data_IF_063253506308
#
_entry.id   IF_063253506308
#
_cell.length_a   1.000
_cell.length_b   1.000
_cell.length_c   1.000
_cell.angle_alpha   90.00
_cell.angle_beta   90.00
_cell.angle_gamma   90.00
#
_symmetry.space_group_name_H-M   'P 1'
#
loop_
_entity.id
_entity.type
_entity.pdbx_description
1 polymer ?
#
# COMPACT_ATOMS: atom_id res chain seq x y z
N UNK A 1 4.51 -29.30 -11.47
CA UNK A 1 4.36 -30.57 -10.68
C UNK A 1 5.40 -30.55 -9.33
N UNK A 2 5.66 -30.97 -8.46
CA UNK A 2 6.51 -31.26 -7.36
C UNK A 2 6.89 -32.45 -7.54
N UNK A 3 8.59 -32.40 -7.51
CA UNK A 3 9.38 -33.81 -8.26
C UNK A 3 9.38 -34.54 -6.74
N UNK A 4 9.50 -35.57 -6.65
CA UNK A 4 9.57 -36.87 -5.65
C UNK A 4 10.78 -36.27 -5.35
N UNK A 5 11.65 -36.67 -5.66
CA UNK A 5 13.36 -36.20 -5.17
C UNK A 5 13.78 -34.84 -4.67
N UNK A 6 12.95 -33.93 -5.36
CA UNK A 6 12.93 -32.40 -4.27
C UNK A 6 12.32 -32.54 -2.99
N UNK A 7 11.24 -32.80 -3.16
CA UNK A 7 9.85 -33.39 -1.75
C UNK A 7 11.00 -34.31 -0.74
N UNK A 8 11.43 -35.52 -1.64
CA UNK A 8 12.31 -36.30 0.16
C UNK A 8 13.66 -35.36 0.65
N UNK A 9 14.24 -34.56 -0.14
CA UNK A 9 15.35 -33.78 0.14
C UNK A 9 15.06 -32.99 0.88
N UNK A 10 13.98 -32.19 0.88
CA UNK A 10 13.26 -31.43 1.42
C UNK A 10 12.61 -31.97 3.16
N UNK A 11 11.82 -33.06 3.26
CA UNK A 11 11.54 -33.85 4.38
C UNK A 11 12.51 -33.90 5.19
N UNK A 12 13.55 -34.64 4.34
CA UNK A 12 14.67 -35.61 4.92
C UNK A 12 15.33 -34.28 6.15
N UNK A 13 15.63 -33.06 5.33
CA UNK A 13 15.68 -31.47 6.01
C UNK A 13 14.36 -31.37 7.04
N UNK A 14 13.04 -31.39 7.37
CA UNK A 14 12.11 -30.91 8.50
C UNK A 14 12.37 -32.54 9.35
N UNK A 15 12.57 -33.15 9.16
CA UNK A 15 12.99 -34.50 10.07
C UNK A 15 14.15 -34.40 10.30
N UNK A 16 15.13 -34.09 9.91
CA UNK A 16 16.71 -33.99 10.60
C UNK A 16 16.95 -35.31 10.24
N UNK A 17 16.67 -36.53 9.29
CA UNK A 17 17.00 -37.90 8.95
C UNK A 17 16.28 -38.40 7.72
N UNK A 18 16.66 -39.94 6.84
CA UNK A 18 16.31 -39.97 5.97
C UNK A 18 14.64 -40.70 5.98
N UNK A 19 14.20 -39.50 4.33
CA UNK A 19 12.47 -39.68 4.35
C UNK A 19 12.70 -40.32 3.00
N UNK A 20 12.14 -41.39 2.47
CA UNK A 20 11.19 -42.18 1.25
C UNK A 20 9.82 -41.71 1.20
N UNK A 21 10.40 -40.88 0.22
CA UNK A 21 8.50 -40.62 -0.55
C UNK A 21 7.98 -41.50 -1.45
N UNK A 22 6.99 -42.45 -0.80
CA UNK A 22 6.43 -43.67 -1.16
C UNK A 22 5.51 -43.63 -2.59
N UNK A 23 4.23 -42.19 -2.09
CA UNK A 23 3.52 -41.54 -3.17
C UNK A 23 3.09 -40.47 -2.93
N UNK A 24 2.56 -39.89 -4.31
CA UNK A 24 1.90 -38.71 -4.10
C UNK A 24 1.13 -38.71 -5.11
N UNK A 25 0.03 -38.09 -4.29
CA UNK A 25 -1.65 -38.32 -5.21
C UNK A 25 -2.01 -36.76 -4.60
N UNK A 26 -2.96 -36.84 -6.09
CA UNK A 26 -4.06 -35.63 -5.92
C UNK A 26 -5.01 -35.82 -4.43
N UNK A 27 -5.63 -34.80 -4.00
CA UNK A 27 -5.94 -35.45 -2.63
C UNK A 27 -7.60 -35.48 -3.27
N UNK A 28 -8.10 -36.61 -3.94
CA UNK A 28 -9.60 -36.79 -4.54
C UNK A 28 -10.61 -36.41 -3.14
N UNK A 29 -11.76 -35.72 -3.92
CA UNK A 29 -12.43 -35.89 -2.82
C UNK A 29 -13.39 -37.09 -2.69
N UNK A 30 -12.68 -38.14 -1.72
CA UNK A 30 -13.24 -39.42 -1.65
C UNK A 30 -14.17 -39.27 -1.28
N UNK A 31 -14.96 -38.85 -0.60
CA UNK A 31 -16.68 -38.53 -0.09
C UNK A 31 -17.53 -37.95 -1.40
N UNK A 32 -17.13 -38.07 -2.31
CA UNK A 32 -18.16 -37.75 -3.95
C UNK A 32 -18.77 -38.51 -4.68
N UNK A 33 -19.43 -39.44 -3.27
CA UNK A 33 -20.53 -40.11 -3.77
C UNK A 33 -21.81 -39.74 -4.13
N UNK A 34 -21.82 -38.90 -4.97
CA UNK A 34 -23.04 -38.08 -5.15
C UNK A 34 -23.74 -37.09 -4.62
N UNK A 35 -22.80 -37.01 -3.59
CA UNK A 35 -23.69 -35.15 -3.11
C UNK A 35 -22.76 -33.98 -4.00
N UNK A 36 -23.71 -33.14 -4.26
CA UNK A 36 -23.30 -31.91 -4.96
C UNK A 36 -22.06 -31.38 -3.60
N UNK A 37 -21.19 -30.71 -4.28
CA UNK A 37 -21.05 -30.06 -3.04
C UNK A 37 -21.12 -28.34 -3.43
N UNK A 38 -21.78 -28.01 -2.59
CA UNK A 38 -21.85 -26.31 -2.68
C UNK A 38 -21.54 -25.43 -3.32
N UNK A 39 -20.20 -25.73 -2.63
CA UNK A 39 -18.62 -24.84 -2.87
C UNK A 39 -17.71 -25.18 -4.28
N UNK A 40 -18.57 -24.66 -5.07
CA UNK A 40 -17.66 -24.95 -6.50
C UNK A 40 -16.47 -23.80 -6.85
N UNK A 41 -15.86 -23.52 -5.79
CA UNK A 41 -14.07 -22.60 -5.95
C UNK A 41 -13.60 -22.79 -4.64
N UNK A 42 -12.76 -23.47 -4.81
CA UNK A 42 -11.09 -23.51 -4.41
C UNK A 42 -9.91 -22.89 -4.46
N UNK A 43 -9.01 -22.92 -3.73
CA UNK A 43 -7.36 -22.04 -3.90
C UNK A 43 -6.43 -23.09 -4.04
N UNK A 44 -6.95 -24.10 -4.91
CA UNK A 44 -6.04 -25.33 -5.41
C UNK A 44 -6.31 -26.61 -4.60
N UNK A 45 -5.83 -27.56 -5.50
CA UNK A 45 -5.96 -28.99 -5.48
C UNK A 45 -4.80 -29.21 -4.72
N UNK A 46 -5.15 -29.48 -3.48
CA UNK A 46 -3.83 -30.08 -2.17
C UNK A 46 -3.95 -31.31 -2.77
N UNK A 47 -2.48 -32.24 -2.32
CA UNK A 47 -2.16 -33.32 -2.56
C UNK A 47 -1.74 -34.18 -1.08
N UNK A 48 -1.94 -35.42 -1.05
CA UNK A 48 -1.49 -36.42 -0.14
C UNK A 48 0.35 -36.77 -0.83
N UNK A 49 0.94 -36.66 0.34
CA UNK A 49 2.28 -37.39 0.41
C UNK A 49 2.09 -38.45 1.37
N UNK A 50 2.80 -39.59 0.67
CA UNK A 50 2.97 -40.73 1.48
C UNK A 50 4.49 -40.96 2.25
N UNK A 51 5.18 -41.13 3.17
CA UNK A 51 6.59 -41.09 3.05
C UNK A 51 6.61 -42.55 4.27
N UNK A 52 7.63 -42.68 4.42
CA UNK A 52 8.65 -43.26 5.62
C UNK A 52 9.43 -42.06 5.98
N UNK A 53 9.44 -42.04 7.23
CA UNK A 53 10.43 -41.30 7.98
C UNK A 53 10.97 -42.43 8.93
N UNK A 54 12.40 -42.36 8.57
CA UNK A 54 13.08 -43.62 9.22
C UNK A 54 11.86 -44.88 9.06
N UNK A 55 11.76 -45.85 10.20
CA UNK A 55 10.66 -46.90 10.22
C UNK A 55 9.45 -46.62 9.76
N UNK A 56 8.82 -44.91 10.14
CA UNK A 56 7.19 -44.83 10.42
C UNK A 56 6.95 -44.26 9.00
N UNK A 57 5.77 -45.16 8.97
CA UNK A 57 5.20 -44.58 7.39
C UNK A 57 4.20 -43.38 8.03
N UNK A 58 4.38 -42.02 7.25
CA UNK A 58 3.38 -41.54 7.41
C UNK A 58 2.66 -40.57 6.36
N UNK A 59 1.53 -39.69 7.00
CA UNK A 59 0.68 -39.24 5.36
C UNK A 59 0.89 -37.62 5.64
N UNK A 60 0.85 -36.75 5.11
CA UNK A 60 0.93 -35.88 5.12
C UNK A 60 0.41 -35.00 3.77
N UNK A 61 -0.22 -33.80 4.13
CA UNK A 61 -1.32 -32.94 2.88
C UNK A 61 -0.17 -32.23 2.71
N UNK A 62 0.25 -31.23 1.12
CA UNK A 62 0.82 -30.33 0.76
C UNK A 62 -0.04 -29.53 -0.06
N UNK A 63 -0.24 -28.12 0.33
CA UNK A 63 -1.27 -27.58 -0.18
C UNK A 63 -0.85 -26.12 -0.86
N UNK A 64 -0.93 -25.86 -2.04
CA UNK A 64 -0.74 -24.20 -2.87
C UNK A 64 -1.31 -24.20 -3.38
N UNK A 65 -1.66 -22.64 -2.49
CA UNK A 65 -2.84 -21.82 -3.08
C UNK A 65 -2.42 -20.71 -4.43
N UNK A 66 -3.12 -21.31 -5.64
CA UNK A 66 -3.07 -20.49 -6.85
C UNK A 66 -2.91 -19.63 -7.04
N UNK A 67 -2.22 -18.26 -7.52
CA UNK A 67 -2.34 -17.12 -8.04
C UNK A 67 -4.06 -17.17 -8.77
N UNK A 68 -4.92 -16.51 -8.13
CA UNK A 68 -5.74 -16.30 -8.76
C UNK A 68 -6.14 -14.71 -7.93
N UNK A 69 -6.93 -13.75 -9.37
CA UNK A 69 -7.17 -12.35 -9.34
C UNK A 69 -8.65 -12.22 -8.34
N UNK A 70 -8.57 -10.84 -7.65
CA UNK A 70 -9.44 -11.04 -6.82
C UNK A 70 -9.76 -11.30 -5.71
N UNK A 71 -9.25 -12.27 -5.17
CA UNK A 71 -9.48 -12.93 -3.33
C UNK A 71 -8.28 -12.66 -2.85
N UNK A 72 -7.61 -11.97 -3.03
CA UNK A 72 -6.18 -11.39 -2.29
C UNK A 72 -5.51 -12.54 -1.91
N UNK A 73 -5.47 -13.17 -3.20
CA UNK A 73 -4.12 -14.15 -3.21
C UNK A 73 -2.67 -13.53 -4.56
N UNK A 74 -3.04 -12.86 -4.85
CA UNK A 74 -2.59 -12.27 -6.13
C UNK A 74 -1.23 -12.30 -6.26
N UNK A 75 -0.30 -11.04 -5.30
CA UNK A 75 0.86 -11.37 -4.90
C UNK A 75 1.29 -12.42 -4.27
N UNK A 76 2.83 -12.93 -4.70
CA UNK A 76 3.62 -13.86 -4.09
C UNK A 76 3.38 -13.66 -2.32
N UNK A 77 3.41 -12.45 -2.32
CA UNK A 77 3.92 -11.77 -0.57
C UNK A 77 2.09 -12.07 -0.13
N UNK A 78 0.81 -12.09 -0.43
CA UNK A 78 -0.66 -12.73 -0.19
C UNK A 78 -0.10 -14.00 0.31
N UNK A 79 0.12 -14.75 -0.83
CA UNK A 79 0.14 -16.46 -0.59
C UNK A 79 1.57 -16.49 0.82
N UNK A 80 2.76 -15.81 0.67
CA UNK A 80 3.38 -16.00 1.35
C UNK A 80 3.08 -15.55 3.04
N UNK A 81 2.11 -14.44 3.31
CA UNK A 81 1.18 -14.36 4.68
C UNK A 81 0.97 -15.55 5.24
N UNK A 82 -0.05 -16.03 3.97
CA UNK A 82 -1.13 -16.88 4.65
C UNK A 82 -0.72 -18.43 5.02
N UNK A 83 0.41 -18.18 4.75
CA UNK A 83 1.45 -19.80 4.93
C UNK A 83 2.16 -20.05 6.06
N UNK A 84 2.39 -18.86 6.29
CA UNK A 84 3.30 -18.31 7.54
C UNK A 84 2.48 -17.89 8.93
N UNK A 85 1.93 -17.29 8.62
CA UNK A 85 0.80 -16.89 9.32
C UNK A 85 -0.08 -18.24 10.26
N UNK A 86 -0.73 -19.38 8.95
CA UNK A 86 -1.17 -20.49 9.43
C UNK A 86 -0.16 -21.76 10.07
N UNK A 87 0.99 -21.12 9.58
CA UNK A 87 1.65 -22.30 10.60
C UNK A 87 1.70 -22.33 11.68
N UNK A 88 2.05 -21.21 12.78
CA UNK A 88 1.62 -20.79 14.17
C UNK A 88 0.55 -20.87 14.56
N UNK A 89 -0.77 -20.58 13.36
CA UNK A 89 -1.61 -20.47 14.36
C UNK A 89 -2.74 -21.84 14.51
N UNK A 90 -2.20 -22.63 13.21
CA UNK A 90 -2.70 -23.91 13.40
C UNK A 90 -1.93 -24.58 14.42
N UNK A 91 -1.20 -24.64 14.79
CA UNK A 91 -0.62 -25.35 16.02
C UNK A 91 -0.51 -24.55 17.59
N UNK A 92 -1.87 -23.61 17.58
CA UNK A 92 -2.28 -22.80 18.70
C UNK A 92 -3.60 -23.11 18.83
N UNK A 93 -4.44 -23.43 17.89
CA UNK A 93 -5.90 -23.82 17.84
C UNK A 93 -6.49 -25.21 18.43
N UNK A 94 -7.24 -24.96 19.22
CA UNK A 94 -7.12 -26.64 19.89
C UNK A 94 -8.18 -27.57 18.66
N UNK A 95 -8.00 -28.92 18.69
CA UNK A 95 -8.58 -29.96 17.26
C UNK A 95 -8.20 -29.38 16.01
N UNK A 96 -7.76 -28.18 15.82
CA UNK A 96 -6.92 -28.47 14.64
C UNK A 96 -5.44 -29.39 14.18
N UNK A 97 -5.58 -29.29 12.53
CA UNK A 97 -4.59 -30.29 12.50
C UNK A 97 -3.57 -29.54 12.34
N UNK A 98 -1.99 -30.24 12.53
CA UNK A 98 -0.60 -29.70 12.71
C UNK A 98 -0.26 -29.15 12.01
N UNK A 99 0.32 -28.37 11.90
CA UNK A 99 0.90 -27.25 10.54
C UNK A 99 2.37 -28.26 10.53
N UNK A 100 3.11 -28.95 10.05
CA UNK A 100 4.23 -29.72 10.04
C UNK A 100 5.58 -28.80 10.01
N UNK A 101 5.16 -28.10 8.73
CA UNK A 101 6.24 -27.11 8.23
C UNK A 101 5.71 -26.45 7.36
N UNK A 102 6.45 -25.41 6.75
CA UNK A 102 6.29 -24.31 5.99
C UNK A 102 7.13 -23.78 5.14
N UNK A 103 7.08 -23.05 3.94
CA UNK A 103 8.13 -23.25 3.10
C UNK A 103 8.34 -22.37 2.16
N UNK A 104 8.94 -22.24 0.87
CA UNK A 104 9.22 -21.67 -0.59
C UNK A 104 9.63 -22.32 -1.54
N UNK A 105 9.42 -22.56 -2.68
CA UNK A 105 10.27 -22.88 -3.84
C UNK A 105 11.33 -21.90 -4.52
N UNK A 106 12.07 -22.72 -5.18
CA UNK A 106 13.17 -21.68 -5.59
C UNK A 106 12.87 -21.69 -6.99
N UNK A 107 13.50 -20.85 -7.73
CA UNK A 107 13.36 -21.19 -9.35
C UNK A 107 14.08 -22.25 -10.00
N UNK A 108 14.88 -22.74 -9.27
CA UNK A 108 15.27 -24.54 -9.41
C UNK A 108 14.10 -25.35 -8.89
N UNK A 109 13.03 -24.94 -8.70
CA UNK A 109 12.25 -26.10 -8.30
C UNK A 109 12.14 -27.05 -6.66
N UNK A 110 13.43 -26.44 -5.96
CA UNK A 110 14.20 -27.02 -5.09
C UNK A 110 12.60 -26.15 -3.53
N UNK A 111 12.41 -27.31 -2.27
CA UNK A 111 11.86 -26.73 -1.57
C UNK A 111 12.51 -26.13 -0.39
N UNK A 112 12.09 -25.43 0.32
CA UNK A 112 13.07 -24.61 1.79
C UNK A 112 12.11 -24.23 2.54
N UNK A 113 12.06 -25.02 3.71
CA UNK A 113 11.81 -24.71 4.85
C UNK A 113 11.43 -23.39 5.29
N UNK A 114 10.78 -22.65 5.56
CA UNK A 114 11.03 -21.24 6.18
C UNK A 114 10.17 -21.09 8.13
N UNK A 115 9.94 -22.57 8.73
CA UNK A 115 9.29 -22.71 9.87
C UNK A 115 10.09 -21.81 11.18
N UNK A 116 11.55 -22.11 10.70
CA UNK A 116 12.07 -21.15 12.24
C UNK A 116 12.47 -19.71 11.33
N UNK A 117 11.72 -19.33 10.60
CA UNK A 117 12.06 -17.97 10.40
C UNK A 117 10.98 -17.00 11.23
N UNK A 118 11.84 -16.27 12.46
CA UNK A 118 10.88 -15.16 13.64
C UNK A 118 11.40 -13.81 13.12
N UNK A 119 11.79 -13.47 11.91
CA UNK A 119 12.07 -12.13 11.11
C UNK A 119 12.60 -11.94 9.88
N UNK A 120 11.85 -10.81 8.98
CA UNK A 120 12.03 -10.57 7.72
C UNK A 120 13.16 -9.52 7.87
N UNK A 121 14.02 -9.71 6.79
CA UNK A 121 15.10 -8.13 6.31
C UNK A 121 14.99 -8.00 5.15
N UNK A 122 15.19 -6.79 4.53
CA UNK A 122 15.40 -6.71 3.17
C UNK A 122 16.70 -5.69 3.11
N UNK A 123 18.00 -6.13 2.40
CA UNK A 123 18.49 -5.31 1.93
C UNK A 123 18.13 -4.44 0.83
N UNK A 124 18.56 -3.17 0.58
CA UNK A 124 18.58 -2.49 -0.75
C UNK A 124 19.77 -1.27 -0.61
N UNK A 125 19.53 -1.25 -1.76
CA UNK A 125 21.25 -0.37 -2.44
C UNK A 125 21.23 1.34 -1.36
N UNK A 126 22.27 1.34 -1.30
CA UNK A 126 22.51 3.13 -0.77
C UNK A 126 21.99 4.14 -1.67
N UNK A 127 21.21 4.85 -1.63
CA UNK A 127 21.12 5.80 -3.01
C UNK A 127 21.70 7.45 -2.12
N UNK A 128 22.43 7.77 -2.91
CA UNK A 128 23.24 9.03 -2.70
C UNK A 128 22.54 10.03 -2.77
N UNK A 129 22.26 10.99 -2.30
CA UNK A 129 21.50 12.32 -2.63
C UNK A 129 20.86 13.15 -1.02
N UNK A 130 20.21 13.93 -1.59
CA UNK A 130 19.59 14.40 -0.17
C UNK A 130 18.31 14.59 -0.50
N UNK A 131 17.28 14.02 0.54
CA UNK A 131 15.96 14.15 1.11
C UNK A 131 15.28 15.47 0.38
N UNK A 132 14.21 15.15 -0.07
CA UNK A 132 13.19 16.31 -0.60
C UNK A 132 12.77 16.94 0.12
N UNK A 133 12.64 16.60 1.50
CA UNK A 133 11.58 17.32 2.53
C UNK A 133 12.39 18.23 3.32
N UNK A 134 13.87 18.30 2.80
CA UNK A 134 14.58 19.79 3.30
C UNK A 134 14.92 20.68 2.92
N UNK A 135 14.57 20.69 1.22
CA UNK A 135 14.11 21.41 0.71
C UNK A 135 12.99 22.03 0.95
N UNK A 136 11.71 21.52 0.89
CA UNK A 136 10.64 21.95 1.73
C UNK A 136 11.11 22.76 2.85
N UNK A 137 11.86 22.15 4.10
CA UNK A 137 11.70 22.69 5.71
C UNK A 137 12.75 24.10 4.92
N UNK A 138 13.49 23.92 4.29
CA UNK A 138 14.42 25.21 3.79
C UNK A 138 13.82 26.47 3.55
N UNK A 139 12.17 26.10 2.80
CA UNK A 139 11.57 26.83 2.23
C UNK A 139 10.95 27.62 3.30
N UNK A 140 10.64 27.31 4.79
CA UNK A 140 9.98 28.01 6.21
C UNK A 140 10.71 29.48 6.03
N UNK A 141 12.08 29.51 6.37
CA UNK A 141 12.75 30.79 6.36
C UNK A 141 13.43 30.95 5.30
N UNK A 142 13.62 30.54 4.13
CA UNK A 142 14.96 31.00 3.25
C UNK A 142 13.61 31.01 1.60
N UNK A 143 14.20 32.02 0.99
CA UNK A 143 13.72 32.81 0.00
C UNK A 143 13.44 31.01 -0.90
N UNK A 144 12.68 31.47 -1.90
CA UNK A 144 12.38 30.41 -3.30
C UNK A 144 13.67 30.57 -4.22
N UNK A 145 14.46 29.53 -4.70
CA UNK A 145 15.19 29.33 -5.74
C UNK A 145 14.41 28.94 -7.06
N UNK A 146 14.87 29.23 -8.31
CA UNK A 146 14.43 28.36 -9.15
C UNK A 146 14.44 27.01 -9.57
N UNK A 147 15.68 26.32 -9.20
CA UNK A 147 15.93 25.24 -8.90
C UNK A 147 14.81 24.28 -8.30
N UNK A 148 14.20 24.71 -7.12
CA UNK A 148 13.16 24.19 -5.99
C UNK A 148 11.56 23.97 -6.89
N UNK A 149 11.16 25.15 -8.00
CA UNK A 149 10.57 24.64 -8.77
C UNK A 149 10.93 23.99 -9.77
N UNK A 150 11.86 24.05 -10.33
CA UNK A 150 12.35 22.86 -11.35
C UNK A 150 12.48 21.65 -10.72
N UNK A 151 12.50 20.97 -9.64
CA UNK A 151 12.24 20.15 -9.25
C UNK A 151 10.73 19.82 -8.90
N UNK A 152 10.13 20.21 -8.77
CA UNK A 152 8.10 20.36 -8.43
C UNK A 152 7.98 19.91 -9.78
N UNK A 153 8.76 20.62 -11.21
CA UNK A 153 8.46 20.08 -12.00
C UNK A 153 8.61 19.02 -12.55
N UNK A 154 9.69 18.62 -12.75
CA UNK A 154 10.83 17.26 -12.89
C UNK A 154 9.56 16.07 -11.89
N UNK A 155 9.51 16.22 -10.98
CA UNK A 155 8.77 15.22 -10.14
C UNK A 155 7.26 14.90 -10.86
N UNK A 156 6.85 16.00 -11.07
CA UNK A 156 5.57 15.95 -11.92
C UNK A 156 5.26 15.38 -13.30
N UNK A 157 6.91 15.69 -14.00
CA UNK A 157 6.75 14.92 -15.29
C UNK A 157 7.64 13.18 -15.24
N UNK A 158 8.05 12.95 -14.39
CA UNK A 158 8.20 12.06 -13.79
C UNK A 158 7.30 11.15 -13.73
N UNK A 159 5.99 11.39 -12.73
CA UNK A 159 5.23 10.52 -12.45
C UNK A 159 3.92 10.32 -13.98
N UNK A 160 4.27 11.73 -14.30
CA UNK A 160 3.47 11.51 -15.97
C UNK A 160 3.84 10.35 -16.21
N UNK A 161 5.15 10.21 -16.76
CA UNK A 161 5.90 9.23 -17.66
C UNK A 161 6.04 7.66 -16.84
N UNK A 162 6.02 7.86 -15.94
CA UNK A 162 5.40 6.42 -14.86
C UNK A 162 4.33 5.67 -14.92
N UNK A 163 3.07 7.04 -15.00
CA UNK A 163 1.65 6.37 -15.24
C UNK A 163 0.86 6.33 -16.30
N UNK A 164 1.97 6.56 -17.40
CA UNK A 164 1.63 6.28 -19.22
C UNK A 164 1.53 4.76 -19.50
N UNK A 165 2.64 4.36 -18.51
CA UNK A 165 2.18 2.69 -18.51
C UNK A 165 1.19 1.91 -17.94
N UNK A 166 -0.11 1.25 -18.69
CA UNK A 166 -1.37 1.36 -17.81
C UNK A 166 -1.53 -0.17 -17.55
N UNK A 167 -2.35 -1.17 -16.85
CA UNK A 167 -2.93 -2.59 -16.87
C UNK A 167 -3.93 -2.92 -17.18
N UNK A 168 -4.77 -3.70 -18.02
CA UNK A 168 -6.22 -4.00 -17.97
C UNK A 168 -6.01 -4.90 -17.11
N UNK A 169 -6.34 -4.75 -15.44
CA UNK A 169 -6.83 -5.42 -14.50
C UNK A 169 -8.12 -4.96 -13.51
N UNK A 170 -9.28 -5.59 -13.99
CA UNK A 170 -9.98 -4.39 -13.04
C UNK A 170 -10.03 -4.99 -11.63
N UNK A 171 -10.24 -6.34 -11.23
CA UNK A 171 -9.82 -6.95 -10.22
C UNK A 171 -8.78 -6.70 -8.96
N UNK A 172 -7.43 -5.98 -9.72
CA UNK A 172 -6.70 -5.32 -9.05
C UNK A 172 -7.06 -4.01 -8.58
N UNK A 173 -7.40 -3.06 -9.68
CA UNK A 173 -7.73 -1.60 -9.55
C UNK A 173 -8.95 -1.15 -8.10
N UNK A 174 -10.15 -2.78 -8.10
CA UNK A 174 -10.84 -2.44 -7.17
C UNK A 174 -10.15 -2.79 -5.75
N UNK A 175 -9.12 -3.98 -5.53
CA UNK A 175 -8.35 -3.80 -4.90
C UNK A 175 -7.77 -2.69 -4.03
N UNK A 176 -6.89 -2.42 -5.01
CA UNK A 176 -6.30 -0.40 -4.62
C UNK A 176 -6.99 0.01 -4.41
N UNK A 177 -8.31 0.26 -4.57
CA UNK A 177 -9.32 1.30 -3.87
C UNK A 177 -10.02 0.44 -2.78
N UNK A 178 -10.21 -0.43 -2.94
CA UNK A 178 -10.14 -1.17 -1.08
C UNK A 178 -9.51 -0.72 -0.15
N UNK A 179 -7.77 -1.02 -1.00
CA UNK A 179 -6.77 -1.18 0.06
C UNK A 179 -6.65 0.55 1.01
N UNK A 180 -7.02 1.70 0.19
CA UNK A 180 -7.09 2.82 0.34
C UNK A 180 -8.03 3.00 1.06
N UNK A 181 -9.19 2.28 1.70
CA UNK A 181 -10.02 2.53 2.61
C UNK A 181 -9.93 1.52 3.52
N UNK A 182 -9.46 0.91 3.48
CA UNK A 182 -9.56 -0.50 4.81
C UNK A 182 -8.16 -1.16 5.18
N UNK A 183 -7.06 -0.77 4.32
CA UNK A 183 -5.94 -1.51 4.70
C UNK A 183 -5.47 -0.70 6.34
N UNK A 184 -4.50 -1.65 7.03
CA UNK A 184 -3.86 -1.52 8.08
C UNK A 184 -2.99 -0.17 8.20
N UNK A 185 -2.80 0.21 6.73
CA UNK A 185 -1.81 1.53 6.72
C UNK A 185 -2.10 2.65 6.14
N UNK A 186 -3.25 2.34 5.26
CA UNK A 186 -4.50 3.69 5.38
C UNK A 186 -5.30 4.02 6.09
N UNK A 187 -6.75 4.58 5.18
CA UNK A 187 -7.61 5.30 5.93
C UNK A 187 -8.26 5.07 7.40
N UNK A 188 -8.75 3.50 7.18
CA UNK A 188 -8.76 2.78 8.73
C UNK A 188 -7.72 2.43 9.55
N UNK A 189 -7.09 1.70 8.88
CA UNK A 189 -6.14 2.10 9.76
C UNK A 189 -4.79 2.85 10.61
N UNK A 190 -4.85 4.11 10.13
CA UNK A 190 -4.51 5.23 10.56
C UNK A 190 -5.46 5.82 11.58
N UNK A 191 -6.75 5.93 11.31
CA UNK A 191 -7.89 6.09 12.32
C UNK A 191 -7.83 5.29 13.67
N UNK A 192 -7.17 3.51 13.20
CA UNK A 192 -7.24 3.04 14.34
C UNK A 192 -6.13 3.45 15.35
N UNK A 193 -5.30 4.30 14.71
CA UNK A 193 -3.62 3.95 15.66
C UNK A 193 -4.04 5.75 16.05
N UNK A 194 -5.21 6.38 15.87
CA UNK A 194 -4.62 7.77 16.80
C UNK A 194 -5.30 7.14 18.55
N UNK A 195 -4.97 7.68 19.49
CA UNK A 195 -5.28 8.06 20.38
C UNK A 195 -6.54 8.18 20.86
N UNK A 196 -7.50 7.47 21.52
CA UNK A 196 -8.87 7.38 21.42
C UNK A 196 -8.90 7.19 22.99
N UNK A 197 -9.80 8.27 23.33
CA UNK A 197 -10.27 9.96 22.72
C UNK A 197 -9.77 10.65 22.20
N UNK A 198 -9.42 11.23 20.93
CA UNK A 198 -8.45 12.66 20.31
C UNK A 198 -9.40 13.83 20.67
N UNK A 199 -9.20 14.98 21.13
CA UNK A 199 -9.81 16.00 21.47
C UNK A 199 -10.13 17.00 19.64
N UNK A 200 -9.27 16.31 18.81
CA UNK A 200 -9.55 17.13 17.83
C UNK A 200 -9.78 16.31 16.55
N UNK A 201 -10.40 14.82 16.97
CA UNK A 201 -11.09 14.11 15.83
C UNK A 201 -11.96 13.26 17.14
N UNK A 202 -12.93 13.71 16.85
CA UNK A 202 -14.20 12.28 17.68
C UNK A 202 -13.99 11.14 16.60
N UNK A 203 -15.10 9.74 17.71
CA UNK A 203 -15.41 8.93 16.94
C UNK A 203 -16.42 8.88 15.99
N UNK A 204 -17.23 9.79 15.98
CA UNK A 204 -18.18 10.44 14.72
C UNK A 204 -17.33 10.99 13.87
N UNK A 205 -16.53 11.91 13.80
CA UNK A 205 -16.02 12.43 12.42
C UNK A 205 -14.55 11.08 12.45
N UNK A 206 -14.46 10.49 12.57
CA UNK A 206 -13.99 8.84 12.07
C UNK A 206 -15.17 8.22 11.75
N UNK A 207 -16.22 8.09 12.15
CA UNK A 207 -17.34 7.28 11.41
C UNK A 207 -17.68 7.90 9.94
N UNK A 208 -17.53 9.17 9.77
CA UNK A 208 -18.30 10.31 8.91
C UNK A 208 -17.30 9.87 7.85
N UNK A 209 -15.98 10.44 8.15
CA UNK A 209 -14.70 9.72 7.23
C UNK A 209 -14.58 8.96 6.25
N UNK A 210 -14.92 7.67 7.78
CA UNK A 210 -15.03 6.15 6.62
C UNK A 210 -15.92 6.08 5.51
N UNK A 211 -17.43 6.38 6.09
CA UNK A 211 -18.37 6.37 5.13
C UNK A 211 -18.18 7.14 4.03
N UNK A 212 -17.60 8.45 4.20
CA UNK A 212 -17.30 9.33 3.12
C UNK A 212 -16.17 8.58 2.32
N UNK A 213 -15.27 7.76 2.44
CA UNK A 213 -14.46 7.18 1.80
C UNK A 213 -15.19 5.64 1.11
N UNK A 214 -15.92 5.26 2.08
CA UNK A 214 -16.71 4.06 1.36
C UNK A 214 -17.59 4.04 0.10
N UNK A 215 -18.06 5.27 0.29
CA UNK A 215 -18.78 5.80 -0.91
C UNK A 215 -18.01 6.36 -2.09
N UNK A 216 -16.73 6.92 -1.71
CA UNK A 216 -15.88 7.40 -3.15
C UNK A 216 -15.06 6.14 -3.88
N UNK A 217 -15.03 4.63 -2.88
CA UNK A 217 -15.07 3.32 -3.33
C UNK A 217 -15.88 3.03 -4.43
N UNK A 218 -17.05 3.12 -4.20
CA UNK A 218 -18.33 2.32 -5.23
C UNK A 218 -18.25 3.33 -6.11
N UNK A 219 -17.76 4.70 -6.10
CA UNK A 219 -17.88 5.59 -6.92
C UNK A 219 -16.57 5.56 -8.37
N UNK A 220 -15.77 5.19 -7.46
CA UNK A 220 -14.28 4.89 -8.47
C UNK A 220 -14.53 3.28 -9.06
N UNK A 221 -15.04 2.15 -8.28
CA UNK A 221 -15.10 1.41 -8.31
C UNK A 221 -15.08 0.72 -10.18
N UNK A 222 -15.69 1.35 -11.27
CA UNK A 222 -15.49 0.99 -12.08
C UNK A 222 -14.56 1.64 -13.91
N UNK A 223 -13.79 2.54 -13.14
CA UNK A 223 -12.82 3.55 -13.27
C UNK A 223 -11.18 2.99 -13.86
N UNK A 224 -11.52 1.22 -14.14
CA UNK A 224 -10.40 0.13 -14.14
C UNK A 224 -9.40 0.61 -15.55
N UNK A 225 -9.94 1.66 -16.32
CA UNK A 225 -8.57 1.84 -17.04
C UNK A 225 -7.81 2.33 -16.79
N UNK A 226 -8.09 3.14 -15.62
CA UNK A 226 -7.32 4.13 -14.70
C UNK A 226 -6.09 2.89 -14.37
N UNK A 227 -6.05 1.97 -13.87
CA UNK A 227 -4.95 1.52 -13.43
C UNK A 227 -3.88 1.49 -14.15
N UNK A 228 -2.58 1.77 -13.09
CA UNK A 228 -1.14 2.62 -13.73
C UNK A 228 -0.02 2.13 -12.75
N UNK A 229 1.29 2.25 -13.24
CA UNK A 229 2.31 1.93 -12.79
C UNK A 229 2.44 3.37 -11.66
N UNK A 230 2.65 2.76 -10.76
CA UNK A 230 2.54 3.84 -9.48
C UNK A 230 4.05 3.53 -8.44
N UNK A 231 3.85 4.67 -7.91
CA UNK A 231 5.32 3.98 -6.68
C UNK A 231 4.16 3.39 -5.56
N UNK A 232 3.19 4.68 -5.37
CA UNK A 232 2.04 4.45 -4.10
C UNK A 232 2.46 4.82 -2.79
N UNK A 233 3.24 5.78 -3.36
CA UNK A 233 3.77 6.53 -1.71
C UNK A 233 5.16 7.38 -1.52
N UNK A 234 5.05 8.40 -2.58
CA UNK A 234 5.99 9.33 -3.25
C UNK A 234 5.72 10.79 -2.94
N UNK A 235 6.29 10.32 -1.79
CA UNK A 235 6.30 11.73 -0.63
C UNK A 235 7.62 12.34 -0.24
N UNK A 236 7.84 13.54 -0.38
CA UNK A 236 9.27 14.13 0.16
C UNK A 236 10.50 13.56 1.04
N UNK A 237 9.93 12.66 1.93
CA UNK A 237 11.16 11.44 2.14
C UNK A 237 11.21 10.55 1.67
N UNK A 238 10.76 9.98 0.87
CA UNK A 238 11.04 8.98 -0.19
C UNK A 238 11.84 9.40 -1.88
N UNK A 239 11.92 10.45 -1.59
CA UNK A 239 12.92 11.53 -3.35
C UNK A 239 14.44 12.03 -2.04
N UNK A 240 15.27 10.87 -2.96
CA UNK A 240 16.81 12.06 -2.79
C UNK A 240 17.50 12.86 -4.19
N UNK A 241 17.07 13.81 -3.92
CA UNK A 241 18.20 14.39 -4.88
C UNK A 241 19.66 14.71 -4.90
N UNK A 242 20.18 14.12 -6.02
CA UNK A 242 21.64 14.26 -6.07
C UNK A 242 22.35 15.62 -6.34
N UNK A 243 22.01 16.13 -7.53
CA UNK A 243 22.07 17.14 -7.94
C UNK A 243 21.28 17.75 -9.54
N UNK A 244 21.01 19.06 -9.49
CA UNK A 244 19.90 19.50 -10.30
C UNK A 244 18.91 19.43 -10.01
N UNK A 245 17.78 18.69 -11.10
CA UNK A 245 16.87 17.55 -10.85
C UNK A 245 16.74 16.14 -11.16
N UNK A 246 18.27 15.72 -10.60
CA UNK A 246 18.47 14.46 -10.92
C UNK A 246 18.18 13.69 -9.20
N UNK A 247 17.34 12.72 -9.15
CA UNK A 247 16.64 12.14 -8.22
C UNK A 247 16.65 10.07 -8.43
N UNK A 248 16.69 9.88 -6.92
CA UNK A 248 16.38 8.65 -6.62
C UNK A 248 15.19 8.36 -6.11
N UNK A 249 14.07 7.60 -5.41
CA UNK A 249 12.75 7.28 -5.41
C UNK A 249 13.45 5.89 -4.69
N UNK A 250 12.57 6.13 -3.17
CA UNK A 250 12.99 4.51 -2.25
C UNK A 250 11.27 4.35 -1.65
N UNK A 251 11.79 3.45 -1.01
CA UNK A 251 10.28 2.43 -0.45
C UNK A 251 9.05 2.44 -1.46
N UNK A 252 9.30 1.64 -2.10
CA UNK A 252 8.14 1.26 -3.06
C UNK A 252 6.88 0.49 -2.90
N UNK A 253 6.94 0.09 -1.35
CA UNK A 253 6.38 -1.50 -0.33
C UNK A 253 4.76 -1.35 -0.76
N UNK A 254 4.35 -0.33 -0.97
CA UNK A 254 2.80 -0.24 -1.24
C UNK A 254 2.05 -0.96 -2.60
N UNK A 255 3.19 -1.22 -3.11
CA UNK A 255 2.94 -2.21 -4.97
C UNK A 255 3.03 -1.05 -5.90
N UNK A 256 3.12 -1.88 -6.87
CA UNK A 256 3.42 -1.49 -8.30
C UNK A 256 2.70 -1.09 -9.20
N UNK A 257 1.26 -1.40 -8.92
CA UNK A 257 -0.37 -1.24 -9.77
C UNK A 257 -0.72 -0.42 -8.96
N UNK A 258 -1.55 0.73 -9.75
CA UNK A 258 -2.69 1.64 -8.83
C UNK A 258 -3.01 2.81 -9.53
N UNK A 259 -4.06 3.75 -8.77
CA UNK A 259 -4.13 5.12 -9.59
C UNK A 259 -3.22 5.81 -9.25
N UNK A 260 -3.09 6.51 -10.12
CA UNK A 260 -2.57 7.92 -10.46
C UNK A 260 -2.61 9.29 -9.35
N UNK A 261 -3.61 9.44 -9.10
CA UNK A 261 -3.69 9.89 -7.65
C UNK A 261 -3.28 9.65 -6.62
N UNK A 262 -2.95 8.28 -6.17
CA UNK A 262 -2.01 7.81 -5.29
C UNK A 262 -0.94 9.46 -4.63
N UNK A 263 0.11 8.63 -5.79
CA UNK A 263 1.27 9.75 -5.79
C UNK A 263 0.84 10.82 -6.14
N UNK A 264 0.33 11.25 -6.93
CA UNK A 264 0.12 12.98 -7.02
C UNK A 264 -0.48 14.14 -5.98
N UNK A 265 -1.54 13.24 -5.00
CA UNK A 265 -1.74 13.45 -3.76
C UNK A 265 -0.69 13.42 -2.20
N UNK A 266 0.46 12.17 -2.21
CA UNK A 266 1.21 12.33 -1.63
C UNK A 266 2.13 13.27 -1.69
N UNK A 267 2.72 13.53 -2.84
CA UNK A 267 3.20 14.90 -3.12
C UNK A 267 2.94 16.11 -2.81
N UNK A 268 1.74 16.45 -3.69
CA UNK A 268 0.86 17.36 -3.72
C UNK A 268 0.22 17.95 -2.22
N UNK A 269 -0.04 17.06 -1.15
CA UNK A 269 -0.40 17.65 -0.24
C UNK A 269 0.48 18.55 0.79
N UNK A 270 2.04 17.96 0.13
CA UNK A 270 2.96 18.38 1.05
C UNK A 270 3.21 19.57 0.76
N UNK A 271 3.27 20.02 -0.22
CA UNK A 271 3.75 21.54 -0.85
C UNK A 271 2.20 22.32 -0.27
N UNK A 272 0.93 21.78 0.14
CA UNK A 272 0.16 22.52 0.77
C UNK A 272 0.65 22.52 2.67
N UNK A 273 0.70 21.56 2.75
CA UNK A 273 1.16 21.25 4.37
C UNK A 273 2.38 22.22 4.84
N UNK A 274 3.06 22.19 4.01
CA UNK A 274 4.72 23.25 4.31
C UNK A 274 4.07 24.50 4.26
N UNK A 275 3.15 24.77 3.31
CA UNK A 275 2.58 26.30 3.06
C UNK A 275 1.40 26.50 4.76
N UNK A 276 1.07 25.37 4.85
CA UNK A 276 -0.02 26.02 6.42
C UNK A 276 0.93 25.88 7.68
N UNK A 277 2.48 24.83 7.72
CA UNK A 277 3.08 25.18 8.53
C UNK A 277 3.64 26.48 8.38
N UNK A 278 4.14 27.63 7.30
CA UNK A 278 4.40 28.71 7.18
C UNK A 278 3.35 29.45 7.41
N UNK A 279 2.65 29.44 6.92
CA UNK A 279 1.06 30.22 7.63
C UNK A 279 1.30 30.97 8.78
N UNK A 280 1.11 29.56 9.64
CA UNK A 280 1.01 29.43 10.88
C UNK A 280 2.11 29.83 11.92
N UNK A 281 3.50 29.92 11.46
CA UNK A 281 4.62 30.31 12.34
C UNK A 281 4.49 31.86 11.92
N UNK A 282 3.78 32.27 10.76
CA UNK A 282 3.78 33.75 10.63
C UNK A 282 2.38 34.26 11.49
N UNK A 283 1.90 33.67 11.57
CA UNK A 283 0.71 34.24 12.53
C UNK A 283 -0.73 34.28 11.49
N UNK A 284 -0.71 33.51 10.16
CA UNK A 284 -1.82 33.66 9.43
C UNK A 284 -2.36 32.40 9.20
N UNK A 285 -3.46 32.21 8.29
CA UNK A 285 -4.12 30.84 8.12
C UNK A 285 -4.19 30.80 6.40
N UNK A 286 -4.05 29.61 5.73
CA UNK A 286 -4.34 28.93 4.70
C UNK A 286 -3.08 28.69 4.46
N UNK A 287 -2.70 28.57 2.80
CA UNK A 287 -1.31 28.14 2.75
C UNK A 287 -0.25 29.29 1.82
N UNK A 288 0.42 29.21 2.81
CA UNK A 288 1.43 30.77 2.37
C UNK A 288 2.27 30.14 1.06
N UNK A 289 2.89 31.30 0.36
CA UNK A 289 4.19 31.03 -0.68
C UNK A 289 5.42 30.91 0.10
N UNK A 290 6.46 30.17 -0.94
CA UNK A 290 6.39 30.42 -2.22
C UNK A 290 5.45 28.85 -2.22
N UNK A 291 4.96 27.89 -1.35
CA UNK A 291 4.36 26.26 -1.31
C UNK A 291 3.18 26.64 -2.33
N UNK A 292 2.29 27.53 -2.14
CA UNK A 292 1.07 27.28 -3.34
C UNK A 292 1.21 27.94 -5.08
N UNK A 293 2.30 28.17 -5.01
CA UNK A 293 2.96 28.71 -6.35
C UNK A 293 3.65 27.26 -6.64
N UNK A 294 4.47 26.34 -5.76
CA UNK A 294 4.93 24.80 -5.91
C UNK A 294 3.98 23.73 -6.15
N UNK A 295 3.11 24.00 -5.28
CA UNK A 295 1.36 23.07 -5.64
C UNK A 295 0.98 23.11 -6.89
N UNK A 296 0.92 24.55 -7.35
CA UNK A 296 0.06 24.57 -8.49
C UNK A 296 1.44 24.16 -9.69
N UNK A 297 2.19 24.60 -9.86
CA UNK A 297 3.46 23.98 -10.61
C UNK A 297 3.85 22.51 -11.08
N UNK A 298 3.69 22.00 -9.95
CA UNK A 298 3.60 20.34 -9.81
C UNK A 298 2.14 19.82 -10.30
N UNK A 299 0.82 20.35 -9.92
CA UNK A 299 -0.29 19.68 -10.79
C UNK A 299 -0.57 20.15 -11.95
N UNK A 300 -0.30 21.17 -12.03
CA UNK A 300 -0.76 21.53 -13.96
C UNK A 300 0.88 20.92 -14.88
N UNK A 301 1.69 20.76 -14.38
CA UNK A 301 2.71 20.15 -15.48
C UNK A 301 2.39 18.87 -15.36
N UNK A 302 1.64 17.98 -14.40
CA UNK A 302 1.36 16.86 -14.23
C UNK A 302 0.26 16.71 -15.48
N UNK A 303 -0.93 17.45 -15.31
CA UNK A 303 -2.08 17.40 -15.81
C UNK A 303 -1.37 17.60 -17.43
N UNK A 304 -0.88 18.55 -17.42
CA UNK A 304 -0.65 18.84 -18.82
C UNK A 304 0.27 17.70 -19.45
N UNK A 305 1.33 16.71 -19.04
CA UNK A 305 2.14 16.08 -19.37
C UNK A 305 1.44 14.73 -19.49
N UNK A 306 0.60 14.51 -18.57
CA UNK A 306 -0.19 13.18 -18.51
C UNK A 306 -1.18 13.10 -19.43
N UNK A 307 -1.68 14.50 -19.55
CA UNK A 307 -3.32 14.57 -20.46
C UNK A 307 -4.45 13.98 -19.66
N UNK A 308 -4.73 13.42 -18.33
CA UNK A 308 -5.21 13.17 -17.47
C UNK A 308 -6.59 14.15 -17.14
N UNK A 309 -7.25 13.82 -18.03
CA UNK A 309 -8.41 14.75 -17.69
C UNK A 309 -9.17 14.29 -16.42
N UNK A 310 -9.29 13.42 -16.33
CA UNK A 310 -10.20 12.91 -14.73
C UNK A 310 -9.62 13.20 -13.57
N UNK A 311 -8.37 12.99 -13.43
CA UNK A 311 -7.76 13.47 -12.22
C UNK A 311 -8.35 14.10 -11.24
N UNK A 312 -8.48 15.05 -11.57
CA UNK A 312 -9.55 16.06 -10.28
C UNK A 312 -10.57 15.67 -9.82
N UNK A 313 -11.31 14.60 -10.54
CA UNK A 313 -12.42 13.88 -9.65
C UNK A 313 -11.97 13.17 -9.21
N UNK A 314 -11.03 12.41 -9.05
CA UNK A 314 -10.13 11.46 -8.58
C UNK A 314 -9.22 11.39 -6.58
N UNK A 315 -8.82 12.96 -7.17
CA UNK A 315 -8.02 13.08 -6.11
C UNK A 315 -8.68 13.14 -4.85
N UNK A 316 -9.55 13.75 -4.37
CA UNK A 316 -9.89 13.98 -2.90
C UNK A 316 -10.24 13.11 -2.18
N UNK A 317 -10.81 11.24 -2.14
CA UNK A 317 -9.87 10.34 -1.43
C UNK A 317 -8.98 10.06 -1.19
N UNK A 318 -7.87 10.26 -1.85
CA UNK A 318 -6.50 10.42 -1.90
C UNK A 318 -6.13 11.59 -1.08
N UNK A 319 -6.44 12.57 -1.05
CA UNK A 319 -6.09 13.50 -0.13
C UNK A 319 -6.78 13.81 1.01
N UNK A 320 -7.91 13.36 1.32
CA UNK A 320 -8.65 13.01 2.26
C UNK A 320 -7.53 11.60 3.27
N UNK A 321 -7.62 11.07 2.49
CA UNK A 321 -6.16 10.00 3.70
C UNK A 321 -4.48 10.64 3.73
N UNK A 322 -4.20 11.39 3.04
CA UNK A 322 -2.90 12.19 3.24
C UNK A 322 -2.91 12.83 4.10
N UNK A 323 -4.49 14.06 4.51
CA UNK A 323 -4.24 14.51 5.15
C UNK A 323 -4.57 14.25 6.17
N UNK A 324 -5.25 12.93 6.48
CA UNK A 324 -5.35 12.63 7.72
C UNK A 324 -3.73 11.86 8.61
N UNK A 325 -3.29 10.86 7.56
CA UNK A 325 -1.69 10.50 7.92
C UNK A 325 -0.91 12.30 8.24
N UNK A 326 -1.12 13.19 8.03
CA UNK A 326 -0.02 14.59 8.26
C UNK A 326 -0.74 15.11 9.77
N UNK A 327 -2.14 14.92 9.61
CA UNK A 327 -2.49 15.66 11.15
C UNK A 327 -2.39 14.20 12.50
N UNK A 328 -1.47 13.55 11.56
CA UNK A 328 -1.74 12.42 13.17
C UNK A 328 -0.65 12.78 14.43
N UNK A 329 -1.35 12.79 15.47
CA UNK A 329 -0.19 13.25 16.56
C UNK A 329 0.90 12.45 16.89
N UNK A 330 0.93 11.35 16.68
CA UNK A 330 2.04 10.40 16.76
C UNK A 330 2.79 10.49 15.76
N UNK A 331 2.53 10.69 14.50
CA UNK A 331 3.57 10.93 13.78
C UNK A 331 4.17 12.20 13.21
N UNK A 332 3.23 13.58 13.61
CA UNK A 332 4.09 15.24 13.57
C UNK A 332 3.45 15.71 15.11
N UNK A 333 4.46 15.29 16.13
CA UNK A 333 3.59 15.66 17.50
C UNK A 333 4.13 16.80 17.95
N UNK A 334 4.95 17.44 17.29
CA UNK A 334 5.30 19.32 17.07
C UNK A 334 3.95 19.82 16.49
N UNK A 335 3.02 19.56 15.16
CA UNK A 335 1.94 20.71 15.01
C UNK A 335 1.08 21.30 16.44
N UNK A 336 0.75 22.67 15.72
CA UNK A 336 -0.15 23.26 16.70
C UNK A 336 -1.54 22.23 16.16
N UNK A 337 -2.51 22.85 17.04
CA UNK A 337 -3.83 22.33 16.70
C UNK A 337 -4.47 23.21 15.45
N UNK A 338 -4.19 24.39 15.49
CA UNK A 338 -4.96 25.60 14.05
C UNK A 338 -4.45 24.90 13.19
N UNK A 339 -3.04 23.86 12.82
CA UNK A 339 -2.84 23.39 11.66
C UNK A 339 -3.09 22.01 11.40
N UNK A 340 -3.23 20.82 12.25
CA UNK A 340 -4.31 19.83 12.74
C UNK A 340 -5.89 20.63 12.07
N UNK A 341 -6.35 21.10 12.31
CA UNK A 341 -7.93 21.53 12.18
C UNK A 341 -7.73 21.90 10.83
N UNK A 342 -7.15 22.45 10.33
CA UNK A 342 -7.30 22.90 8.95
C UNK A 342 -6.86 21.43 7.92
N UNK A 343 -5.91 20.84 8.44
CA UNK A 343 -5.67 19.36 7.73
C UNK A 343 -6.68 18.65 7.70
N UNK A 344 -8.04 18.47 9.40
CA UNK A 344 -8.31 17.46 9.16
C UNK A 344 -9.92 17.64 8.59
N UNK A 345 -9.93 19.12 8.65
CA UNK A 345 -11.11 20.05 7.71
C UNK A 345 -11.36 19.65 6.46
N UNK A 346 -10.02 20.01 5.85
CA UNK A 346 -9.55 19.28 4.65
C UNK A 346 -10.00 17.87 4.09
N UNK A 347 -9.39 17.13 5.11
CA UNK A 347 -9.80 15.49 4.75
C UNK A 347 -11.15 15.21 4.87
N UNK A 348 -12.46 16.00 5.66
CA UNK A 348 -13.60 16.17 5.57
C UNK A 348 -13.87 16.37 4.44
N UNK A 349 -13.64 17.75 3.95
CA UNK A 349 -14.12 18.30 2.82
C UNK A 349 -13.89 17.13 1.68
N UNK A 350 -12.61 16.45 1.57
CA UNK A 350 -12.40 15.61 0.44
C UNK A 350 -12.90 14.26 0.32
N UNK A 351 -13.18 14.12 1.52
CA UNK A 351 -14.36 12.55 1.87
C UNK A 351 -15.56 13.01 1.63
N UNK A 352 -16.18 14.17 1.32
CA UNK A 352 -17.15 14.12 0.63
C UNK A 352 -17.37 13.88 -1.00
N UNK A 353 -18.20 13.88 -1.71
CA UNK A 353 -18.24 13.69 -3.11
C UNK A 353 -17.85 15.01 -3.97
N UNK A 354 -17.00 15.18 -4.84
CA UNK A 354 -17.17 16.62 -5.68
C UNK A 354 -15.77 16.53 -5.97
N UNK A 355 -15.50 17.16 -7.69
CA UNK A 355 -14.27 17.43 -7.77
C UNK A 355 -13.02 18.31 -6.98
N UNK A 356 -12.02 17.96 -7.25
CA UNK A 356 -11.05 19.14 -6.56
C UNK A 356 -11.24 20.39 -7.26
N UNK A 357 -11.29 21.31 -6.89
CA UNK A 357 -10.95 22.72 -7.15
C UNK A 357 -10.04 23.25 -6.60
N UNK A 358 -9.26 23.05 -7.42
CA UNK A 358 -7.69 23.73 -7.45
C UNK A 358 -7.17 25.45 -6.76
N UNK A 359 -8.65 26.29 -7.36
CA UNK A 359 -8.73 27.61 -6.86
C UNK A 359 -9.19 27.86 -5.59
N UNK A 360 -10.02 26.97 -4.88
CA UNK A 360 -10.51 26.48 -3.65
C UNK A 360 -9.72 26.00 -2.43
N UNK A 361 -8.08 25.83 -2.70
CA UNK A 361 -7.14 25.15 -2.11
C UNK A 361 -7.09 26.10 -0.63
N UNK A 362 -7.26 27.27 -1.23
CA UNK A 362 -7.18 28.72 -0.18
C UNK A 362 -8.24 27.95 1.11
N UNK A 363 -9.10 28.40 0.57
CA UNK A 363 -10.69 28.03 1.39
C UNK A 363 -10.47 27.07 1.90
N UNK A 364 -10.30 25.74 1.54
CA UNK A 364 -10.27 24.34 1.93
C UNK A 364 -9.35 23.92 3.13
N UNK A 365 -8.41 25.13 3.36
CA UNK A 365 -7.41 25.19 4.45
C UNK A 365 -7.58 26.15 5.44
N UNK A 366 -8.82 26.91 5.18
CA UNK A 366 -8.83 27.96 6.27
C UNK A 366 -8.51 29.92 5.74
N UNK A 367 -7.51 29.36 5.06
CA UNK A 367 -7.63 30.89 3.96
C UNK A 367 -8.94 31.49 3.61
N UNK A 368 -8.49 33.21 3.66
CA UNK A 368 -9.84 33.76 2.43
C UNK A 368 -9.17 33.07 1.06
N UNK A 369 -10.34 33.53 0.12
CA UNK A 369 -10.79 33.65 -1.46
C UNK A 369 -9.67 33.88 -1.96
#
# INVERSE_FOLDING_TARGET
MIERAALASYLAGVFNGPVDVVAVRPLEDAERDGADDPKGFGYGVPFEVECMVGDQRRLFVVSRTRPAQGFGHDYPADRAWQVLYGHAAYNSFPRHVRSVDVGFVRASGALVSASDAAEFFQLVDKAPGQLYWLDLDRLLSVPVRDLDGERARALARFLAQCHADKRDEPSLYQRRLRELVGHGECLMGILDSYPHPYPLLSAADCESLERGMVSWRWRLRGRAHRLSRVHGDFHPWNLLFRDGTDFSVLDRSRGEWGEPADDVSALGINYLFFGVRKSAQDGGVGVAQPFLDLFRAFLDTYLEASGDRELLEILPPFFAFRAVVIAHPRWYPTLSDGTRRALLGFADAMARPGAFDRRRVQELLGGSR
#
